data_IF_476822119783
#
_entry.id   IF_476822119783
#
_cell.length_a   1.000
_cell.length_b   1.000
_cell.length_c   1.000
_cell.angle_alpha   90.00
_cell.angle_beta   90.00
_cell.angle_gamma   90.00
#
_symmetry.space_group_name_H-M   'P 1'
#
loop_
_entity.id
_entity.type
_entity.pdbx_description
1 polymer ?
#
# COMPACT_ATOMS: atom_id res chain seq x y z
N UNK A 1 -0.05 -27.41 -15.76
CA UNK A 1 -0.67 -26.30 -15.34
C UNK A 1 -0.15 -24.94 -15.84
N UNK A 2 -0.61 -23.61 -15.46
CA UNK A 2 -0.78 -22.39 -15.44
C UNK A 2 -0.58 -21.58 -14.51
N UNK A 3 0.47 -21.18 -14.53
CA UNK A 3 1.35 -20.51 -13.29
C UNK A 3 1.60 -19.14 -13.35
N UNK A 4 1.24 -18.15 -14.73
CA UNK A 4 1.38 -17.13 -14.87
C UNK A 4 0.52 -16.31 -14.31
N UNK A 5 0.85 -15.08 -13.83
CA UNK A 5 -0.73 -14.21 -13.45
C UNK A 5 -0.87 -13.92 -14.49
N UNK A 6 -2.31 -13.09 -14.18
CA UNK A 6 -3.44 -12.59 -15.59
C UNK A 6 -2.59 -11.01 -15.26
N UNK A 7 -2.89 -10.44 -16.63
CA UNK A 7 -2.55 -8.99 -16.69
C UNK A 7 -2.90 -8.04 -15.43
N UNK A 8 -4.22 -8.00 -15.24
CA UNK A 8 -4.44 -7.21 -13.78
C UNK A 8 -3.38 -7.22 -12.77
N UNK A 9 -3.29 -8.42 -12.35
CA UNK A 9 -2.52 -8.72 -11.36
C UNK A 9 -0.82 -8.23 -11.75
N UNK A 10 -0.33 -8.38 -12.87
CA UNK A 10 1.05 -7.83 -13.23
C UNK A 10 1.25 -6.45 -13.26
N UNK A 11 -0.21 -5.95 -14.01
CA UNK A 11 -0.39 -4.51 -13.70
C UNK A 11 -0.60 -3.69 -11.92
N UNK A 12 -1.22 -4.41 -11.08
CA UNK A 12 -1.08 -4.41 -9.94
C UNK A 12 0.31 -4.81 -8.91
N UNK A 13 1.00 -5.36 -9.13
CA UNK A 13 2.33 -5.77 -8.47
C UNK A 13 3.51 -4.37 -9.09
N UNK A 14 3.32 -4.07 -10.25
CA UNK A 14 4.37 -3.13 -11.16
C UNK A 14 3.70 -1.87 -10.21
N UNK A 15 2.05 -1.49 -9.66
CA UNK A 15 1.53 -0.25 -9.75
C UNK A 15 2.20 -0.29 -7.42
N UNK A 16 2.15 -1.20 -7.06
CA UNK A 16 2.27 -1.64 -5.75
C UNK A 16 3.73 -1.17 -5.64
N UNK A 17 4.33 -2.01 -6.50
CA UNK A 17 6.22 -2.14 -6.30
C UNK A 17 6.59 -0.48 -6.38
N UNK A 18 5.86 0.24 -7.53
CA UNK A 18 6.61 1.79 -7.57
C UNK A 18 5.96 3.12 -6.81
N UNK A 19 4.58 2.66 -6.40
CA UNK A 19 4.33 3.09 -4.94
C UNK A 19 5.41 3.02 -3.74
N UNK A 20 5.77 2.09 -3.66
CA UNK A 20 6.49 1.74 -2.55
C UNK A 20 7.83 2.57 -2.29
N UNK A 21 8.65 2.26 -3.78
CA UNK A 21 9.81 2.84 -4.38
C UNK A 21 9.89 4.52 -3.91
N UNK A 22 8.59 4.56 -4.32
CA UNK A 22 8.57 6.19 -4.59
C UNK A 22 7.62 7.09 -3.50
N UNK A 23 7.19 6.74 -2.28
CA UNK A 23 6.49 6.62 -1.40
C UNK A 23 6.78 6.27 -0.03
N UNK A 24 7.37 4.78 -0.13
CA UNK A 24 7.16 4.46 0.92
C UNK A 24 9.36 4.14 2.07
N UNK A 25 10.20 3.07 0.57
CA UNK A 25 10.83 3.48 1.23
C UNK A 25 11.94 4.67 1.45
N UNK A 26 11.67 5.83 0.64
CA UNK A 26 12.54 6.96 1.03
C UNK A 26 11.64 7.86 2.50
N UNK A 27 10.74 7.29 2.50
CA UNK A 27 9.98 8.44 3.96
C UNK A 27 9.93 7.02 5.09
N UNK A 28 10.84 6.23 4.88
CA UNK A 28 11.16 5.03 6.37
C UNK A 28 11.86 6.07 7.32
N UNK A 29 12.78 6.43 6.86
CA UNK A 29 13.95 7.55 8.06
C UNK A 29 12.96 8.35 8.43
N UNK A 30 12.03 9.31 7.96
CA UNK A 30 11.11 10.42 7.92
C UNK A 30 10.44 9.57 9.11
N UNK A 31 9.71 8.88 8.84
CA UNK A 31 8.76 8.02 9.96
C UNK A 31 9.09 7.59 10.80
N UNK A 32 10.69 7.08 11.44
CA UNK A 32 11.44 7.09 12.52
C UNK A 32 11.46 8.31 13.30
N UNK A 33 12.07 9.38 12.35
CA UNK A 33 12.30 10.90 12.76
C UNK A 33 11.54 11.32 13.65
N UNK A 34 10.06 11.70 13.00
CA UNK A 34 8.90 12.37 13.41
C UNK A 34 8.58 11.34 14.52
N UNK A 35 8.37 10.36 14.64
CA UNK A 35 8.10 9.30 15.74
C UNK A 35 9.16 9.38 17.09
N UNK A 36 10.14 9.76 17.07
CA UNK A 36 11.20 9.92 18.18
C UNK A 36 11.08 11.20 18.39
N UNK A 37 10.60 12.28 17.60
CA UNK A 37 10.19 13.86 17.51
C UNK A 37 8.50 14.29 18.53
N UNK A 38 8.05 13.00 18.29
CA UNK A 38 6.59 13.03 19.42
C UNK A 38 6.64 13.44 20.81
N UNK A 39 5.47 13.76 21.16
CA UNK A 39 5.58 13.54 22.43
C UNK A 39 5.42 12.38 23.05
N UNK A 40 4.63 11.46 22.10
CA UNK A 40 4.56 9.86 22.78
C UNK A 40 4.46 9.03 21.60
N UNK A 41 4.90 8.05 22.32
CA UNK A 41 5.08 6.82 20.74
C UNK A 41 3.85 6.31 20.33
N UNK A 42 2.78 6.70 20.64
CA UNK A 42 1.19 6.54 20.60
C UNK A 42 0.33 7.84 19.58
N UNK A 43 1.38 8.50 19.26
CA UNK A 43 0.98 9.43 18.26
C UNK A 43 0.80 8.88 16.80
N UNK A 44 -0.07 9.47 16.05
CA UNK A 44 0.10 9.04 14.49
C UNK A 44 0.77 9.92 13.98
N UNK A 45 2.21 8.98 13.52
CA UNK A 45 3.17 10.15 12.61
C UNK A 45 2.45 10.53 11.22
N UNK A 46 3.06 11.86 11.35
CA UNK A 46 1.97 12.99 10.03
C UNK A 46 2.75 12.21 8.91
N UNK A 47 3.76 11.41 8.14
CA UNK A 47 3.84 11.32 7.23
C UNK A 47 3.47 10.20 6.78
N UNK A 48 2.60 9.23 7.76
CA UNK A 48 1.51 7.76 7.48
C UNK A 48 0.58 8.39 6.71
N UNK A 49 0.24 9.20 7.36
CA UNK A 49 -1.11 10.01 6.85
C UNK A 49 -1.62 10.40 5.87
N UNK A 50 -0.11 11.60 5.41
CA UNK A 50 0.28 11.62 3.81
C UNK A 50 0.18 10.27 2.90
N UNK A 51 0.99 9.36 3.69
CA UNK A 51 1.27 7.98 2.49
C UNK A 51 -0.02 7.30 2.08
N UNK A 52 -0.92 7.09 3.78
CA UNK A 52 -2.40 6.63 3.57
C UNK A 52 -3.00 7.43 2.42
N UNK A 53 -3.06 9.07 2.33
CA UNK A 53 -4.04 9.43 1.20
C UNK A 53 -3.35 9.17 -0.21
N UNK A 54 -2.54 9.31 -0.38
CA UNK A 54 -1.55 8.68 -1.83
C UNK A 54 -1.82 7.73 -2.12
N UNK A 55 -2.47 6.15 -0.85
CA UNK A 55 -2.29 5.19 -1.66
C UNK A 55 -3.74 5.10 -2.03
N UNK A 56 -4.76 5.72 -1.02
CA UNK A 56 -6.16 5.77 -1.63
C UNK A 56 -6.52 6.90 -2.84
N UNK A 57 -5.83 7.78 -3.37
CA UNK A 57 -5.54 8.50 -4.49
C UNK A 57 -5.19 7.84 -5.56
N UNK A 58 -4.23 7.12 -5.57
CA UNK A 58 -4.01 5.55 -6.76
C UNK A 58 -5.32 4.60 -6.59
N UNK A 59 -6.00 4.72 -5.80
CA UNK A 59 -6.60 3.10 -6.05
C UNK A 59 -5.97 1.92 -5.21
N UNK A 60 -4.77 2.39 -4.24
CA UNK A 60 -4.04 1.25 -4.08
C UNK A 60 -4.68 0.64 -2.29
N UNK A 61 -6.04 0.86 -1.86
CA UNK A 61 -6.70 0.57 -0.85
C UNK A 61 -7.66 -0.38 -0.88
N UNK A 62 -7.86 -0.89 0.72
CA UNK A 62 -8.72 -2.20 0.96
C UNK A 62 -8.12 -3.54 -0.41
N UNK A 63 -7.03 -3.63 -0.36
CA UNK A 63 -6.56 -4.62 -1.71
C UNK A 63 -6.76 -6.17 -1.14
N UNK A 64 -6.52 -6.23 0.52
CA UNK A 64 -6.67 -7.51 0.99
C UNK A 64 -8.22 -7.66 0.88
N UNK A 65 -9.67 -6.95 1.25
CA UNK A 65 -10.35 -7.29 0.88
C UNK A 65 -11.40 -7.34 -0.54
N UNK A 66 -12.20 -8.69 -0.37
CA UNK A 66 -12.84 -9.27 -1.64
C UNK A 66 -13.62 -8.41 -2.02
N UNK A 67 -14.37 -8.36 -3.22
CA UNK A 67 -15.60 -8.37 -3.68
C UNK A 67 -16.39 -7.45 -2.65
N UNK A 68 -16.78 -6.15 -2.00
CA UNK A 68 -17.39 -5.67 -1.46
C UNK A 68 -17.67 -3.59 -2.17
N UNK A 69 -18.65 -3.26 -2.06
CA UNK A 69 -18.21 -1.88 -1.68
C UNK A 69 -17.21 -0.63 -1.70
N UNK A 70 -16.30 -2.00 -0.58
CA UNK A 70 -15.37 -0.76 -0.36
C UNK A 70 -14.10 -1.59 -0.23
N UNK A 71 -14.56 -2.49 -1.19
CA UNK A 71 -12.91 -3.92 -1.54
C UNK A 71 -12.65 -3.32 -2.84
N UNK A 72 -11.51 -3.66 -3.10
CA UNK A 72 -10.92 -3.97 -4.21
C UNK A 72 -10.77 -4.83 -5.14
N UNK A 73 -11.47 -6.23 -4.62
CA UNK A 73 -12.07 -6.92 -5.86
C UNK A 73 -11.28 -7.88 -5.84
N UNK A 74 -10.28 -8.04 -5.45
CA UNK A 74 -8.95 -9.17 -5.44
C UNK A 74 -9.42 -10.44 -4.98
N UNK A 75 -9.89 -11.44 -6.25
CA UNK A 75 -9.61 -12.96 -5.57
C UNK A 75 -7.77 -12.99 -4.73
N UNK A 76 -7.83 -14.04 -4.29
CA UNK A 76 -6.36 -14.64 -3.15
C UNK A 76 -5.54 -15.53 -4.05
N UNK A 77 -5.35 -15.25 -5.60
CA UNK A 77 -5.04 -15.45 -6.41
C UNK A 77 -3.90 -14.58 -6.99
N UNK A 78 -5.02 -13.15 -7.13
CA UNK A 78 -5.12 -11.72 -7.31
C UNK A 78 -3.60 -10.93 -6.44
N UNK A 79 -4.08 -11.21 -5.31
CA UNK A 79 -3.70 -10.75 -3.70
C UNK A 79 -2.52 -11.27 -3.28
N UNK A 80 -2.36 -12.54 -3.73
CA UNK A 80 -1.42 -13.19 -2.68
C UNK A 80 0.33 -12.78 -3.28
N UNK A 81 0.15 -11.95 -4.87
CA UNK A 81 1.46 -11.59 -5.12
C UNK A 81 1.78 -10.35 -5.51
N UNK A 82 0.47 -9.40 -4.67
CA UNK A 82 0.97 -7.78 -4.73
C UNK A 82 1.48 -7.91 -3.70
#
# INVERSE_FOLDING_TARGET
MHFEFNDRTKELCARVQDFMDRHIYPNEDLYYQQLEQADSRWTVVPILEEVKQKAKDEGLWNMFLPESQNGAGLTNLEYAPI
#
